data_IF_438292589605
#
_entry.id   IF_438292589605
#
_cell.length_a   1.000
_cell.length_b   1.000
_cell.length_c   1.000
_cell.angle_alpha   90.00
_cell.angle_beta   90.00
_cell.angle_gamma   90.00
#
_symmetry.space_group_name_H-M   'P 1'
#
loop_
_entity.id
_entity.type
_entity.pdbx_description
1 polymer ?
#
# COMPACT_ATOMS: atom_id res chain seq x y z
N UNK A 1 67.29 27.55 -57.70
CA UNK A 1 66.50 29.30 -56.92
C UNK A 1 65.21 27.93 -56.67
N UNK A 2 65.12 28.12 -55.30
CA UNK A 2 64.04 27.48 -54.34
C UNK A 2 62.67 27.24 -54.46
N UNK A 3 62.16 26.32 -55.04
CA UNK A 3 60.62 26.30 -54.44
C UNK A 3 59.93 26.20 -53.25
N UNK A 4 59.80 27.42 -52.85
CA UNK A 4 58.86 27.36 -51.55
C UNK A 4 57.62 26.85 -51.78
N UNK A 5 57.31 25.50 -51.23
CA UNK A 5 56.33 24.59 -51.02
C UNK A 5 54.87 25.60 -49.79
N UNK A 6 54.18 25.77 -49.56
CA UNK A 6 53.25 25.61 -48.64
C UNK A 6 52.86 24.92 -47.40
N UNK A 7 53.24 25.31 -46.15
CA UNK A 7 52.81 24.29 -45.57
C UNK A 7 51.44 24.33 -45.59
N UNK A 8 50.80 23.14 -45.48
CA UNK A 8 49.71 22.85 -45.12
C UNK A 8 48.96 22.96 -43.66
N UNK A 9 47.79 23.96 -43.33
CA UNK A 9 47.75 24.02 -41.75
C UNK A 9 46.99 22.60 -41.90
N UNK A 10 47.12 21.73 -40.79
CA UNK A 10 46.83 20.66 -39.67
C UNK A 10 45.18 21.14 -39.71
N UNK A 11 43.91 21.26 -40.25
CA UNK A 11 42.83 21.53 -39.41
C UNK A 11 42.91 19.95 -38.99
N UNK A 12 42.63 19.97 -37.15
CA UNK A 12 42.56 19.06 -36.82
C UNK A 12 40.73 19.05 -36.70
N UNK A 13 40.20 17.97 -37.51
CA UNK A 13 39.00 17.33 -37.56
C UNK A 13 38.35 17.09 -35.91
N UNK A 14 37.68 18.01 -35.93
CA UNK A 14 36.50 18.08 -34.34
C UNK A 14 36.40 16.32 -34.22
N UNK A 15 37.10 15.94 -33.00
CA UNK A 15 36.59 14.27 -32.89
C UNK A 15 35.52 14.18 -32.78
N UNK A 16 35.13 13.00 -33.07
CA UNK A 16 33.27 12.24 -33.53
C UNK A 16 32.67 12.42 -32.22
N UNK A 17 33.27 13.25 -31.37
CA UNK A 17 32.22 12.81 -29.60
C UNK A 17 32.34 14.73 -29.23
N UNK A 18 32.67 15.73 -30.61
CA UNK A 18 33.03 17.30 -30.23
C UNK A 18 31.47 17.66 -29.83
N UNK A 19 29.97 17.03 -30.01
CA UNK A 19 28.93 17.73 -30.16
C UNK A 19 28.40 17.17 -28.32
N UNK A 20 29.14 16.59 -27.78
CA UNK A 20 29.37 16.27 -26.31
C UNK A 20 29.17 17.64 -25.45
N UNK A 21 29.91 18.39 -25.78
CA UNK A 21 30.25 19.97 -25.48
C UNK A 21 28.93 20.46 -25.86
N UNK A 22 28.57 20.80 -26.57
CA UNK A 22 27.68 21.47 -26.61
C UNK A 22 26.11 21.65 -25.36
N UNK A 23 25.80 22.82 -25.08
CA UNK A 23 25.23 22.98 -23.48
C UNK A 23 23.77 22.12 -24.09
N UNK A 24 23.24 21.62 -24.43
CA UNK A 24 22.17 20.69 -25.07
C UNK A 24 22.57 19.91 -24.15
N UNK A 25 23.63 19.02 -25.09
CA UNK A 25 24.06 18.04 -24.38
C UNK A 25 24.51 17.23 -23.02
N UNK A 26 25.07 18.12 -22.60
CA UNK A 26 25.92 18.12 -21.38
C UNK A 26 24.69 18.39 -20.27
N UNK A 27 23.47 19.44 -20.66
CA UNK A 27 22.30 19.11 -19.96
C UNK A 27 21.68 17.82 -19.95
N UNK A 28 21.38 17.51 -21.17
CA UNK A 28 20.58 16.07 -21.39
C UNK A 28 21.71 14.61 -20.33
N UNK A 29 22.57 15.02 -20.42
CA UNK A 29 23.64 13.89 -19.73
C UNK A 29 23.34 14.22 -18.27
N UNK A 30 23.68 15.35 -17.96
CA UNK A 30 23.64 15.71 -16.70
C UNK A 30 22.18 15.38 -15.92
N UNK A 31 21.14 16.27 -17.07
CA UNK A 31 19.85 15.17 -15.95
C UNK A 31 19.52 14.23 -15.74
N UNK A 32 19.83 13.38 -17.25
CA UNK A 32 19.95 11.54 -17.13
C UNK A 32 20.84 10.87 -16.19
N UNK A 33 21.65 11.88 -15.88
CA UNK A 33 22.72 11.40 -14.28
C UNK A 33 21.95 11.68 -12.96
N UNK A 34 21.54 12.89 -13.10
CA UNK A 34 20.62 13.22 -12.10
C UNK A 34 19.35 12.56 -11.64
N UNK A 35 18.90 12.18 -12.38
CA UNK A 35 17.29 11.30 -12.60
C UNK A 35 17.80 9.76 -12.05
N UNK A 36 18.92 9.21 -12.80
CA UNK A 36 19.36 7.82 -12.47
C UNK A 36 20.20 7.89 -10.78
N UNK A 37 20.05 8.78 -10.39
CA UNK A 37 21.19 9.23 -9.22
C UNK A 37 19.54 9.04 -8.22
N UNK A 38 18.53 10.41 -8.52
CA UNK A 38 17.46 10.01 -7.52
C UNK A 38 16.67 8.70 -7.61
N UNK A 39 16.49 8.19 -8.75
CA UNK A 39 15.61 6.75 -8.47
C UNK A 39 16.75 5.98 -7.78
N UNK A 40 17.87 5.63 -7.79
CA UNK A 40 18.50 4.92 -7.31
C UNK A 40 18.92 4.93 -5.81
N UNK A 41 19.42 5.98 -5.47
CA UNK A 41 19.94 6.74 -3.87
C UNK A 41 18.80 7.23 -2.95
N UNK A 42 17.73 7.46 -3.24
CA UNK A 42 16.98 7.96 -2.88
C UNK A 42 15.13 7.21 -2.61
N UNK A 43 14.56 6.94 -4.22
CA UNK A 43 13.10 6.74 -4.22
C UNK A 43 13.50 5.22 -4.32
N UNK A 44 14.55 4.42 -4.95
CA UNK A 44 14.73 2.69 -4.54
C UNK A 44 14.59 2.28 -3.03
N UNK A 45 15.87 3.22 -2.42
CA UNK A 45 16.02 2.62 -0.77
C UNK A 45 14.82 2.93 -0.28
N UNK A 46 14.47 4.71 -0.39
CA UNK A 46 13.14 4.33 0.54
C UNK A 46 11.85 3.24 0.06
N UNK A 47 11.23 3.11 -0.85
CA UNK A 47 10.63 1.84 -1.18
C UNK A 47 11.27 0.38 -0.73
N UNK A 48 12.55 0.41 -0.76
CA UNK A 48 13.00 -0.95 0.38
C UNK A 48 12.67 -0.93 1.73
N UNK A 49 13.41 0.53 2.09
CA UNK A 49 13.34 0.66 3.54
C UNK A 49 11.78 0.18 4.21
N UNK A 50 10.62 1.09 3.05
CA UNK A 50 9.59 0.46 3.41
C UNK A 50 8.97 -1.19 3.64
N UNK A 51 9.67 -1.45 2.13
CA UNK A 51 8.94 -3.43 2.45
C UNK A 51 9.81 -3.81 3.86
N UNK A 52 11.50 -3.54 4.23
CA UNK A 52 11.73 -3.78 5.16
C UNK A 52 11.37 -3.93 6.57
N UNK A 53 10.49 -2.94 6.86
CA UNK A 53 9.89 -2.57 7.92
C UNK A 53 8.60 -3.44 8.00
N UNK A 54 8.06 -4.14 7.16
CA UNK A 54 6.89 -5.03 6.94
C UNK A 54 8.10 -6.22 7.13
N UNK A 55 8.95 -6.55 6.86
CA UNK A 55 9.42 -8.03 6.97
C UNK A 55 10.10 -8.22 8.23
N UNK A 56 10.67 -7.12 9.26
CA UNK A 56 10.33 -7.22 10.89
C UNK A 56 9.55 -7.94 11.12
N UNK A 57 8.51 -7.41 11.18
CA UNK A 57 6.72 -7.59 11.23
C UNK A 57 6.46 -9.05 11.11
N UNK A 58 6.89 -9.62 9.49
CA UNK A 58 6.73 -10.93 9.46
C UNK A 58 7.70 -11.95 9.72
N UNK A 59 8.91 -11.46 10.28
CA UNK A 59 9.95 -12.46 11.46
C UNK A 59 9.10 -12.54 12.23
N UNK A 60 8.83 -11.77 13.15
CA UNK A 60 8.01 -12.03 14.17
C UNK A 60 7.02 -12.52 14.08
N UNK A 61 5.99 -12.20 13.41
CA UNK A 61 4.80 -13.40 13.16
C UNK A 61 5.28 -14.82 12.83
N UNK A 62 6.52 -15.04 11.65
CA UNK A 62 6.76 -16.25 11.77
C UNK A 62 7.35 -17.28 12.81
N UNK A 63 8.44 -16.21 13.30
CA UNK A 63 9.18 -16.62 14.46
C UNK A 63 8.25 -17.77 15.58
N UNK A 64 7.27 -16.49 15.86
CA UNK A 64 5.60 -16.50 16.72
C UNK A 64 5.31 -18.48 16.43
N UNK A 65 5.03 -18.50 15.16
CA UNK A 65 4.48 -19.42 14.72
C UNK A 65 4.97 -21.33 15.18
N UNK A 66 5.92 -21.18 15.34
CA UNK A 66 6.66 -22.51 15.83
C UNK A 66 7.09 -22.71 17.39
N UNK A 67 6.67 -21.34 18.23
CA UNK A 67 7.71 -21.22 19.56
C UNK A 67 6.36 -22.07 20.47
N UNK A 68 7.08 -22.84 21.03
CA UNK A 68 5.97 -23.51 22.69
C UNK A 68 5.07 -22.01 23.42
N UNK A 69 3.75 -22.40 23.59
CA UNK A 69 3.42 -21.60 24.86
C UNK A 69 4.22 -21.44 26.05
N UNK A 70 4.12 -20.40 26.32
CA UNK A 70 5.12 -19.99 27.72
C UNK A 70 3.96 -19.22 28.36
N UNK A 71 4.09 -19.33 29.88
CA UNK A 71 3.02 -18.60 30.89
C UNK A 71 2.94 -16.86 30.53
N UNK A 72 1.87 -16.60 30.51
CA UNK A 72 1.26 -15.36 30.17
C UNK A 72 2.25 -14.64 31.13
N UNK A 73 2.80 -14.59 32.50
CA UNK A 73 3.60 -13.68 33.29
C UNK A 73 4.80 -13.69 32.49
N UNK A 74 5.23 -14.37 31.88
CA UNK A 74 6.84 -13.69 30.68
C UNK A 74 6.47 -12.62 29.94
N UNK A 75 5.53 -12.11 29.62
CA UNK A 75 5.19 -11.17 28.81
C UNK A 75 4.54 -10.40 29.20
N UNK A 76 3.88 -10.49 30.36
CA UNK A 76 2.27 -9.45 30.52
C UNK A 76 2.90 -9.15 31.73
N UNK A 77 2.62 -7.58 32.39
CA UNK A 77 3.01 -7.90 34.05
C UNK A 77 2.06 -6.94 34.30
N UNK A 78 1.89 -6.37 35.87
CA UNK A 78 0.49 -5.48 36.02
C UNK A 78 1.48 -4.21 36.11
N UNK A 79 2.54 -3.92 35.15
CA UNK A 79 3.51 -2.32 35.66
C UNK A 79 4.44 -1.79 34.12
N UNK A 80 4.24 -2.70 33.48
CA UNK A 80 4.78 -2.67 32.30
C UNK A 80 3.97 -3.08 31.15
N UNK A 81 3.85 -2.79 29.99
CA UNK A 81 3.52 -3.08 28.51
C UNK A 81 4.03 -4.10 28.29
N UNK A 82 3.75 -5.38 27.30
CA UNK A 82 5.19 -5.79 26.40
C UNK A 82 5.39 -5.21 25.94
N UNK A 83 6.58 -5.87 25.51
CA UNK A 83 7.61 -5.20 24.65
C UNK A 83 6.97 -5.24 23.02
N UNK A 84 7.49 -4.56 22.20
CA UNK A 84 7.01 -4.85 20.62
C UNK A 84 7.92 -6.56 20.34
N UNK A 85 9.06 -7.15 20.59
CA UNK A 85 9.26 -8.39 20.66
C UNK A 85 8.68 -9.51 21.11
N UNK A 86 7.52 -9.09 22.10
CA UNK A 86 6.47 -9.96 22.61
C UNK A 86 5.19 -10.08 21.76
N UNK A 87 5.27 -9.31 21.21
CA UNK A 87 3.82 -9.36 20.34
C UNK A 87 3.50 -10.46 19.42
N UNK A 88 2.54 -10.92 19.19
CA UNK A 88 1.72 -11.92 18.88
C UNK A 88 2.77 -13.25 18.89
N UNK A 89 3.65 -13.33 19.99
CA UNK A 89 4.50 -14.69 21.14
C UNK A 89 3.06 -15.43 21.80
N UNK A 90 3.20 -17.23 21.40
CA UNK A 90 2.05 -17.05 22.26
C UNK A 90 2.04 -17.95 23.39
N UNK A 91 1.18 -17.59 24.50
CA UNK A 91 1.10 -18.13 25.76
C UNK A 91 0.23 -18.99 26.37
N UNK A 92 -0.22 -18.97 27.33
CA UNK A 92 -0.74 -19.60 28.08
C UNK A 92 -1.40 -19.52 29.33
N UNK A 93 -2.42 -19.52 30.17
CA UNK A 93 -3.25 -18.66 31.09
C UNK A 93 -3.71 -19.55 31.67
N UNK A 94 -4.51 -19.69 32.96
CA UNK A 94 -5.03 -20.29 33.86
C UNK A 94 -6.02 -19.64 34.52
N UNK A 95 -7.05 -19.55 34.21
CA UNK A 95 -8.19 -18.54 34.98
C UNK A 95 -10.02 -19.20 34.86
N UNK A 96 -10.55 -18.47 35.15
CA UNK A 96 -11.61 -18.19 34.71
C UNK A 96 -12.54 -17.33 34.32
N UNK A 97 -13.17 -17.19 33.22
CA UNK A 97 -13.94 -16.18 32.09
C UNK A 97 -15.19 -15.68 33.25
N UNK A 98 -14.68 -13.99 32.91
CA UNK A 98 -15.51 -13.54 33.53
C UNK A 98 -16.81 -13.11 32.23
N UNK A 99 -17.93 -13.22 32.66
CA UNK A 99 -18.93 -13.51 31.60
C UNK A 99 -19.91 -12.44 31.79
N UNK A 100 -20.01 -11.54 32.55
CA UNK A 100 -20.58 -10.64 33.01
C UNK A 100 -19.88 -9.42 32.46
N UNK A 101 -19.10 -9.37 31.83
CA UNK A 101 -18.46 -8.00 31.56
C UNK A 101 -17.75 -8.48 30.07
N UNK A 102 -18.74 -8.69 29.07
CA UNK A 102 -18.36 -8.79 27.38
C UNK A 102 -18.28 -7.38 27.25
N UNK A 103 -17.20 -7.35 26.56
CA UNK A 103 -16.98 -5.68 25.84
C UNK A 103 -16.94 -6.49 24.11
N UNK A 104 -17.78 -5.13 23.67
CA UNK A 104 -18.00 -5.33 22.22
C UNK A 104 -17.12 -4.08 20.93
N UNK A 105 -15.38 -4.74 20.91
CA UNK A 105 -15.12 -3.57 20.65
C UNK A 105 -14.84 -3.30 18.76
N UNK A 106 -15.42 -1.74 18.55
CA UNK A 106 -16.42 -1.79 17.37
C UNK A 106 -15.03 -1.25 16.04
N UNK A 107 -15.42 -0.81 15.14
CA UNK A 107 -14.75 0.12 14.02
C UNK A 107 -13.82 -1.51 13.42
N UNK A 108 -14.24 -2.99 13.66
CA UNK A 108 -13.06 -3.91 12.72
C UNK A 108 -13.93 -4.44 11.99
N UNK A 109 -13.01 -5.27 11.20
CA UNK A 109 -13.01 -5.48 9.82
C UNK A 109 -12.70 -7.20 9.79
N UNK A 110 -12.99 -8.27 9.31
CA UNK A 110 -12.46 -9.10 8.94
C UNK A 110 -11.95 -9.59 8.21
N UNK A 111 -10.75 -10.56 7.37
CA UNK A 111 -10.30 -10.68 6.67
C UNK A 111 -10.77 -10.93 5.12
N UNK A 112 -12.57 -10.43 4.84
CA UNK A 112 -12.95 -9.77 3.93
C UNK A 112 -13.72 -8.91 3.86
N UNK A 113 -12.91 -8.00 4.97
CA UNK A 113 -13.82 -6.46 4.68
C UNK A 113 -14.61 -5.91 5.28
N UNK A 114 -15.80 -7.22 5.81
CA UNK A 114 -16.76 -7.16 5.91
C UNK A 114 -16.82 -6.19 7.80
N UNK A 115 -17.48 -5.84 8.31
CA UNK A 115 -17.67 -4.90 9.52
C UNK A 115 -17.99 -6.02 10.63
N UNK A 116 -17.31 -5.91 11.15
CA UNK A 116 -17.39 -7.11 12.69
C UNK A 116 -16.88 -6.56 14.26
N UNK A 117 -17.03 -7.07 15.02
CA UNK A 117 -16.99 -6.11 16.49
C UNK A 117 -15.75 -7.16 16.98
N UNK A 118 -14.43 -7.18 17.53
CA UNK A 118 -14.33 -8.14 18.68
C UNK A 118 -14.78 -8.10 19.77
N UNK A 119 -14.94 -9.16 20.04
CA UNK A 119 -15.27 -9.55 21.53
C UNK A 119 -14.34 -10.04 22.32
N UNK A 120 -14.18 -8.97 24.12
CA UNK A 120 -13.21 -8.86 24.72
C UNK A 120 -13.90 -9.21 26.30
N UNK A 121 -13.29 -10.32 26.98
CA UNK A 121 -14.01 -10.50 28.43
C UNK A 121 -12.49 -10.23 29.57
N UNK A 122 -12.78 -10.13 30.67
CA UNK A 122 -11.44 -10.66 31.21
C UNK A 122 -11.58 -11.95 32.28
N UNK A 123 -11.08 -12.89 32.22
CA UNK A 123 -10.42 -13.62 32.60
C UNK A 123 -9.64 -13.50 33.87
N UNK A 124 -10.02 -13.92 35.45
CA UNK A 124 -9.94 -14.12 36.67
C UNK A 124 -8.65 -15.00 36.56
N UNK A 125 -7.58 -14.91 36.81
CA UNK A 125 -6.38 -16.09 36.74
C UNK A 125 -6.36 -16.44 38.33
N UNK A 126 -6.00 -17.40 38.36
CA UNK A 126 -5.47 -18.32 39.71
C UNK A 126 -4.79 -17.93 40.47
N UNK A 127 -3.88 -16.76 40.22
CA UNK A 127 -3.37 -16.27 41.09
C UNK A 127 -3.67 -14.57 41.67
N UNK A 128 -4.99 -14.58 41.35
CA UNK A 128 -6.20 -13.62 41.49
C UNK A 128 -5.70 -12.03 40.68
N UNK A 129 -4.85 -11.85 39.93
CA UNK A 129 -4.95 -10.94 38.82
C UNK A 129 -5.83 -11.41 37.59
N UNK A 130 -6.58 -10.12 36.49
CA UNK A 130 -7.52 -10.23 35.74
C UNK A 130 -6.38 -10.05 34.55
N UNK A 131 -6.70 -10.46 33.48
CA UNK A 131 -6.01 -11.12 32.10
C UNK A 131 -7.11 -10.58 30.89
N UNK A 132 -7.41 -9.28 30.22
CA UNK A 132 -8.27 -9.49 29.34
C UNK A 132 -7.94 -10.09 28.29
N UNK A 133 -8.50 -11.09 27.46
CA UNK A 133 -8.97 -12.04 26.41
C UNK A 133 -10.16 -11.54 25.50
N UNK A 134 -9.08 -11.63 24.25
CA UNK A 134 -9.76 -11.61 22.63
C UNK A 134 -10.16 -12.74 22.64
N UNK A 135 -11.61 -12.84 22.71
CA UNK A 135 -12.43 -14.25 21.69
C UNK A 135 -12.27 -14.65 20.16
N UNK A 136 -11.87 -13.32 19.69
CA UNK A 136 -12.28 -13.42 18.33
C UNK A 136 -13.35 -12.29 18.11
N UNK A 137 -14.41 -12.64 16.70
CA UNK A 137 -15.08 -11.42 16.15
C UNK A 137 -16.08 -11.92 16.31
N UNK A 138 -17.41 -11.20 16.25
CA UNK A 138 -18.53 -11.38 15.77
C UNK A 138 -19.48 -10.34 14.72
N UNK A 139 -19.96 -11.28 13.55
CA UNK A 139 -20.22 -10.04 12.64
C UNK A 139 -21.49 -8.92 13.18
N UNK A 140 -21.61 -7.98 12.27
CA UNK A 140 -22.05 -6.65 13.03
C UNK A 140 -23.64 -7.22 12.69
N UNK A 141 -24.09 -8.11 11.55
CA UNK A 141 -25.11 -8.65 10.95
C UNK A 141 -25.87 -9.33 12.82
N UNK A 142 -25.15 -10.31 13.15
CA UNK A 142 -25.26 -11.36 14.31
C UNK A 142 -25.74 -10.25 15.58
N UNK A 143 -24.75 -9.15 16.01
CA UNK A 143 -25.08 -8.42 16.83
C UNK A 143 -25.98 -7.61 16.76
N UNK A 144 -26.57 -7.17 15.34
CA UNK A 144 -27.98 -6.09 15.72
C UNK A 144 -29.17 -7.30 15.21
N UNK A 145 -28.62 -8.74 15.12
CA UNK A 145 -30.09 -9.38 15.61
C UNK A 145 -29.75 -10.15 16.94
N UNK A 146 -29.02 -9.69 17.56
CA UNK A 146 -29.25 -9.95 18.89
C UNK A 146 -28.79 -11.64 19.28
N UNK A 147 -27.61 -12.04 18.37
CA UNK A 147 -27.43 -13.30 18.43
C UNK A 147 -26.84 -13.56 19.89
N UNK A 148 -27.15 -14.90 20.70
CA UNK A 148 -26.26 -15.09 21.61
C UNK A 148 -24.99 -15.32 21.44
N UNK A 149 -23.91 -15.10 21.72
CA UNK A 149 -22.45 -15.49 21.63
C UNK A 149 -22.81 -17.16 22.32
N UNK A 150 -21.56 -17.87 21.54
CA UNK A 150 -21.04 -19.40 22.39
C UNK A 150 -20.67 -19.01 23.29
N UNK A 151 -21.05 -19.98 24.43
CA UNK A 151 -21.11 -20.03 26.00
C UNK A 151 -19.44 -20.28 25.90
N UNK A 152 -18.56 -19.69 27.26
CA UNK A 152 -17.11 -19.99 27.59
C UNK A 152 -17.32 -21.18 28.36
N UNK A 153 -16.34 -21.92 28.33
CA UNK A 153 -16.25 -22.81 29.43
C UNK A 153 -16.28 -22.77 30.65
N UNK A 154 -16.80 -23.53 31.63
CA UNK A 154 -17.53 -22.88 32.70
C UNK A 154 -16.00 -23.73 34.04
N UNK A 155 -15.60 -22.77 35.12
CA UNK A 155 -14.92 -23.28 35.76
C UNK A 155 -13.13 -22.79 35.68
N UNK A 156 -11.99 -23.12 36.40
CA UNK A 156 -10.84 -23.09 36.11
C UNK A 156 -10.60 -23.35 34.67
N UNK A 157 -9.79 -22.75 33.66
CA UNK A 157 -9.58 -23.32 32.01
C UNK A 157 -8.08 -22.47 32.04
N UNK A 158 -7.45 -23.86 31.25
CA UNK A 158 -6.28 -23.04 30.52
C UNK A 158 -6.22 -22.81 29.02
N UNK A 159 -6.01 -21.35 28.79
CA UNK A 159 -6.48 -20.91 27.25
C UNK A 159 -4.81 -20.65 26.82
N UNK A 160 -5.08 -20.70 25.58
CA UNK A 160 -3.72 -20.22 24.31
C UNK A 160 -3.98 -19.16 23.78
N UNK A 161 -3.21 -17.92 23.50
CA UNK A 161 -3.39 -17.01 23.00
C UNK A 161 -2.10 -16.32 22.78
N UNK A 162 -2.10 -15.07 21.60
CA UNK A 162 -1.26 -14.43 21.58
C UNK A 162 -1.13 -12.98 22.14
N UNK A 163 0.10 -12.59 22.75
CA UNK A 163 0.59 -11.27 23.15
C UNK A 163 -0.03 -10.07 22.17
N UNK A 164 -0.40 -9.13 22.59
CA UNK A 164 -0.99 -7.91 22.23
C UNK A 164 -1.04 -7.39 23.42
N UNK A 165 -0.15 -6.13 22.86
CA UNK A 165 -0.36 -4.57 23.42
C UNK A 165 -1.85 -3.42 23.99
N UNK A 166 -1.88 -3.18 24.72
CA UNK A 166 -2.36 -2.18 24.65
C UNK A 166 -2.68 -0.80 23.45
N UNK A 167 -4.35 -1.03 22.97
CA UNK A 167 -4.56 -0.16 21.74
C UNK A 167 -4.79 1.03 22.60
N UNK A 168 -4.89 2.23 21.47
CA UNK A 168 -4.58 3.64 21.60
C UNK A 168 -6.37 3.55 20.93
N UNK A 169 -7.35 4.65 21.29
CA UNK A 169 -8.38 4.95 20.04
C UNK A 169 -7.72 6.16 19.48
N UNK A 170 -7.58 6.37 18.09
CA UNK A 170 -6.98 8.10 17.95
C UNK A 170 -7.77 8.92 18.06
N UNK A 171 -9.16 8.50 18.35
CA UNK A 171 -10.77 10.07 18.55
C UNK A 171 -10.50 10.13 20.19
N UNK A 172 -9.63 9.21 21.36
CA UNK A 172 -9.80 9.22 22.43
C UNK A 172 -11.46 8.80 22.92
N UNK A 173 -12.45 8.09 22.28
CA UNK A 173 -13.43 7.74 22.65
C UNK A 173 -13.70 6.83 24.20
N UNK A 174 -13.91 6.95 25.13
CA UNK A 174 -14.52 6.01 26.53
C UNK A 174 -14.88 4.73 25.82
N UNK A 175 -14.82 3.94 26.37
CA UNK A 175 -16.00 2.95 26.55
C UNK A 175 -17.17 2.86 27.10
N UNK A 176 -18.42 2.40 26.14
CA UNK A 176 -19.79 2.87 26.76
C UNK A 176 -20.19 1.86 26.53
N UNK A 177 -21.81 1.92 27.86
CA UNK A 177 -22.56 0.82 27.95
C UNK A 177 -24.09 1.65 26.82
N UNK A 178 -23.77 0.73 25.84
CA UNK A 178 -25.23 1.23 24.54
C UNK A 178 -25.70 0.18 24.46
N UNK A 179 -26.83 0.41 24.63
CA UNK A 179 -27.83 -1.10 23.94
C UNK A 179 -28.16 -2.32 24.74
N UNK A 180 -27.75 -2.01 25.44
CA UNK A 180 -27.62 -3.39 26.61
C UNK A 180 -26.06 -3.99 26.73
N UNK A 181 -25.11 -3.27 25.80
CA UNK A 181 -23.67 -3.59 25.35
C UNK A 181 -22.59 -3.06 26.19
N UNK A 182 -21.63 -3.68 26.84
CA UNK A 182 -20.70 -2.88 26.54
C UNK A 182 -19.69 -2.52 25.31
N UNK A 183 -19.13 -1.72 25.14
CA UNK A 183 -18.76 -0.91 23.59
C UNK A 183 -17.65 -0.22 23.89
N UNK A 184 -16.57 -0.71 23.35
CA UNK A 184 -15.42 0.47 22.91
C UNK A 184 -14.59 0.01 21.57
N UNK A 185 -13.47 1.35 21.37
CA UNK A 185 -13.08 1.68 19.95
C UNK A 185 -11.39 0.77 19.88
N UNK A 186 -10.80 0.72 21.10
CA UNK A 186 -9.78 0.30 21.23
C UNK A 186 -9.57 -1.10 22.66
N UNK A 187 -8.89 -1.68 22.33
CA UNK A 187 -8.52 -2.93 23.44
C UNK A 187 -7.73 -2.37 24.58
N UNK A 188 -7.94 -2.10 25.47
CA UNK A 188 -7.39 -1.53 26.55
C UNK A 188 -7.48 -1.74 27.95
N UNK A 189 -6.47 -2.71 28.28
CA UNK A 189 -6.47 -3.41 29.32
C UNK A 189 -7.10 -2.77 31.14
N UNK A 190 -6.40 -1.22 31.24
CA UNK A 190 -6.68 -0.28 32.32
C UNK A 190 -8.41 0.38 31.84
N UNK A 191 -8.73 0.70 30.74
CA UNK A 191 -9.99 1.78 30.49
C UNK A 191 -10.83 0.19 30.69
N UNK A 192 -10.68 -1.21 30.14
CA UNK A 192 -11.89 -2.09 29.97
C UNK A 192 -11.71 -2.72 31.66
N UNK A 193 -10.93 -2.99 32.03
CA UNK A 193 -11.01 -3.41 33.83
C UNK A 193 -11.39 -2.64 34.71
N UNK A 194 -10.84 -1.24 34.34
CA UNK A 194 -11.83 -0.27 35.24
C UNK A 194 -13.21 0.21 35.12
N UNK A 195 -13.53 -0.30 34.13
CA UNK A 195 -15.41 0.33 33.03
C UNK A 195 -15.80 -0.60 34.02
N UNK A 196 -15.50 -1.63 34.32
CA UNK A 196 -16.48 -3.19 34.92
C UNK A 196 -16.05 -3.19 36.19
N UNK A 197 -15.57 -2.03 37.22
CA UNK A 197 -15.16 -2.65 38.49
C UNK A 197 -14.62 -4.00 38.64
N UNK A 198 -13.97 -4.74 37.81
CA UNK A 198 -13.54 -6.18 37.28
C UNK A 198 -12.10 -5.64 37.78
N UNK A 199 -11.25 -4.81 38.15
CA UNK A 199 -10.29 -4.36 38.42
C UNK A 199 -9.77 -5.69 39.64
N UNK A 200 -9.21 -6.23 39.31
CA UNK A 200 -9.31 -7.67 40.38
C UNK A 200 -9.16 -7.36 41.61
N UNK A 201 -9.70 -8.83 42.64
CA UNK A 201 -10.19 -8.42 43.60
C UNK A 201 -9.07 -7.80 44.62
N UNK A 202 -7.98 -7.63 44.27
CA UNK A 202 -6.79 -6.99 44.67
C UNK A 202 -6.18 -5.60 43.64
N UNK A 203 -6.84 -5.80 42.72
CA UNK A 203 -6.48 -4.38 41.78
C UNK A 203 -5.24 -4.49 40.42
N UNK A 204 -5.17 -5.92 40.83
CA UNK A 204 -3.86 -6.59 40.11
C UNK A 204 -4.41 -6.91 38.12
N UNK A 205 -4.24 -5.83 37.53
CA UNK A 205 -4.54 -5.97 36.05
C UNK A 205 -3.72 -6.17 35.61
N UNK A 206 -3.27 -7.43 34.52
CA UNK A 206 -2.06 -7.59 33.15
C UNK A 206 -2.19 -6.45 32.24
N UNK A 207 -1.28 -5.96 32.27
CA UNK A 207 -1.44 -4.70 31.18
C UNK A 207 -1.11 -5.45 29.79
N UNK A 208 -1.63 -4.84 28.50
CA UNK A 208 -2.00 -5.74 27.41
C UNK A 208 -3.18 -6.50 27.45
N UNK A 209 -2.87 -7.63 26.52
CA UNK A 209 -4.21 -8.57 25.85
C UNK A 209 -3.79 -10.04 25.44
N UNK A 210 -4.40 -10.99 25.61
CA UNK A 210 -4.14 -12.02 24.49
C UNK A 210 -5.56 -12.24 23.21
N UNK A 211 -5.03 -12.61 22.51
CA UNK A 211 -6.10 -12.62 21.53
C UNK A 211 -5.89 -14.21 21.53
N UNK A 212 -7.21 -15.43 21.78
CA UNK A 212 -7.06 -16.70 21.56
C UNK A 212 -6.75 -17.05 20.25
N UNK A 213 -6.13 -18.49 20.21
CA UNK A 213 -5.30 -18.89 18.70
C UNK A 213 -6.35 -20.43 18.82
N UNK A 214 -6.48 -20.60 17.86
CA UNK A 214 -7.56 -22.28 17.84
C UNK A 214 -6.25 -23.26 18.49
N UNK A 215 -6.43 -24.38 18.76
CA UNK A 215 -8.08 -24.74 19.32
C UNK A 215 -8.34 -24.64 20.82
N UNK A 216 -7.86 -23.14 20.94
CA UNK A 216 -7.79 -22.82 22.67
C UNK A 216 -9.65 -23.18 22.76
N UNK A 217 -9.19 -23.57 24.23
CA UNK A 217 -11.51 -23.12 24.89
C UNK A 217 -11.61 -21.52 25.02
N UNK A 218 -12.71 -21.23 24.45
CA UNK A 218 -13.90 -20.23 24.53
C UNK A 218 -13.62 -19.26 23.19
N UNK A 219 -12.47 -19.94 22.16
CA UNK A 219 -12.26 -19.54 20.83
C UNK A 219 -13.94 -19.23 20.56
N UNK A 220 -14.11 -17.60 19.84
CA UNK A 220 -15.26 -17.82 18.76
C UNK A 220 -14.45 -18.23 17.49
N UNK A 221 -13.81 -16.52 17.10
CA UNK A 221 -13.49 -17.01 15.53
C UNK A 221 -12.21 -16.10 15.58
N UNK A 222 -10.80 -17.30 15.05
CA UNK A 222 -9.85 -16.72 15.23
C UNK A 222 -9.52 -15.72 14.36
N UNK A 223 -8.93 -14.69 15.22
CA UNK A 223 -8.12 -13.10 14.30
C UNK A 223 -7.12 -14.01 13.73
N UNK A 224 -7.28 -13.76 12.64
CA UNK A 224 -5.82 -14.20 11.89
C UNK A 224 -4.74 -14.02 12.25
N UNK A 225 -3.53 -13.97 11.65
CA UNK A 225 -1.82 -13.18 11.61
C UNK A 225 -2.23 -12.66 10.74
N UNK A 226 -1.75 -11.38 10.95
CA UNK A 226 -1.78 -10.30 9.97
C UNK A 226 -1.26 -10.81 8.33
N UNK A 227 -1.09 -11.08 7.62
CA UNK A 227 -0.96 -11.81 5.89
C UNK A 227 0.32 -11.19 6.04
N UNK A 228 1.39 -11.63 6.24
CA UNK A 228 2.99 -10.98 5.22
C UNK A 228 2.72 -11.19 3.76
N UNK A 229 2.37 -10.37 3.30
CA UNK A 229 1.87 -9.97 2.39
C UNK A 229 3.71 -8.90 1.97
N UNK A 230 4.56 -9.59 1.57
CA UNK A 230 5.22 -8.56 1.09
C UNK A 230 4.86 -7.46 -0.02
N UNK A 231 4.28 -6.68 0.19
CA UNK A 231 2.94 -5.84 -0.71
C UNK A 231 4.19 -5.57 -2.14
N UNK A 232 3.62 -4.88 -2.66
CA UNK A 232 3.70 -4.11 -3.96
C UNK A 232 4.77 -3.73 -4.22
N UNK A 233 5.27 -3.02 -3.12
CA UNK A 233 6.58 -2.15 -2.30
C UNK A 233 8.02 -3.18 -3.60
N UNK A 234 8.12 -4.03 -3.09
CA UNK A 234 9.19 -4.72 -4.17
C UNK A 234 9.34 -4.45 -5.34
N UNK A 235 8.06 -4.44 -5.81
CA UNK A 235 7.92 -4.22 -7.40
C UNK A 235 7.98 -3.03 -8.09
N UNK A 236 7.71 -2.29 -7.25
CA UNK A 236 8.28 -0.80 -7.46
C UNK A 236 9.39 -0.13 -6.86
N UNK A 237 9.76 -0.74 -5.80
CA UNK A 237 11.43 -0.45 -6.03
C UNK A 237 11.97 -0.82 -7.28
N UNK A 238 11.66 -2.19 -8.16
CA UNK A 238 12.66 -2.89 -8.44
C UNK A 238 11.78 -1.71 -9.87
N UNK A 239 10.94 -1.35 -10.63
CA UNK A 239 10.28 -0.06 -11.20
C UNK A 239 11.54 1.01 -11.17
N UNK A 240 11.90 1.87 -10.26
CA UNK A 240 12.84 2.72 -10.05
C UNK A 240 14.55 2.36 -10.49
N UNK A 241 14.51 1.55 -10.13
CA UNK A 241 15.91 0.23 -10.90
C UNK A 241 15.81 0.68 -11.99
N UNK A 242 14.93 -0.16 -12.72
CA UNK A 242 14.57 -0.13 -14.30
C UNK A 242 14.79 1.60 -14.87
N UNK A 243 14.05 2.44 -14.14
CA UNK A 243 13.47 3.75 -14.91
C UNK A 243 15.31 4.23 -15.28
N UNK A 244 16.11 3.96 -13.73
CA UNK A 244 17.43 5.00 -13.83
C UNK A 244 17.95 3.83 -14.84
N UNK A 245 18.22 2.47 -15.01
CA UNK A 245 18.82 1.85 -15.83
C UNK A 245 18.48 2.22 -17.61
N UNK A 246 17.06 2.50 -17.56
CA UNK A 246 16.51 3.06 -18.92
C UNK A 246 17.06 4.44 -19.32
N UNK A 247 16.96 5.46 -18.23
CA UNK A 247 17.80 6.54 -18.38
C UNK A 247 19.51 6.57 -18.79
N UNK A 248 19.40 5.39 -18.27
CA UNK A 248 21.50 5.59 -18.63
C UNK A 248 21.58 4.54 -20.21
N UNK A 249 20.59 3.45 -20.52
CA UNK A 249 20.37 2.94 -21.58
C UNK A 249 20.30 4.29 -23.22
N UNK A 250 18.92 4.91 -22.78
CA UNK A 250 18.69 6.46 -23.34
C UNK A 250 19.42 6.85 -23.84
N UNK A 251 20.35 7.43 -23.06
CA UNK A 251 21.56 8.49 -23.13
C UNK A 251 22.49 8.16 -23.99
N UNK A 252 23.31 6.76 -23.63
CA UNK A 252 23.95 6.19 -24.26
C UNK A 252 24.14 5.73 -25.72
N UNK A 253 22.56 5.19 -26.05
CA UNK A 253 21.87 4.92 -26.87
C UNK A 253 21.74 6.37 -28.12
N UNK A 254 21.96 7.71 -27.72
CA UNK A 254 21.70 8.86 -28.08
C UNK A 254 22.83 9.00 -28.97
N UNK A 255 24.06 8.67 -27.93
CA UNK A 255 25.27 9.64 -27.94
C UNK A 255 25.92 8.41 -29.28
N UNK A 256 25.34 7.06 -29.13
CA UNK A 256 26.32 6.03 -30.17
C UNK A 256 25.57 6.64 -31.18
N UNK A 257 24.23 6.63 -31.83
CA UNK A 257 23.30 7.39 -32.71
C UNK A 257 24.13 8.39 -33.20
N UNK A 258 24.52 9.64 -32.35
CA UNK A 258 24.56 10.75 -32.68
C UNK A 258 25.92 10.96 -33.44
N UNK A 259 26.99 9.76 -32.53
CA UNK A 259 28.54 9.76 -33.06
C UNK A 259 28.35 8.33 -34.19
N UNK A 260 27.34 7.78 -34.50
CA UNK A 260 27.47 7.16 -36.15
C UNK A 260 26.62 7.57 -37.11
N UNK A 261 25.76 8.52 -36.97
CA UNK A 261 25.12 9.20 -38.05
C UNK A 261 25.80 10.07 -38.93
N UNK A 262 26.35 9.43 -40.07
CA UNK A 262 27.08 10.45 -41.19
C UNK A 262 26.28 11.34 -41.38
N UNK A 263 26.59 13.19 -40.80
CA UNK A 263 25.94 14.03 -41.48
C UNK A 263 26.27 13.78 -42.81
N UNK A 264 25.57 14.10 -43.91
CA UNK A 264 24.96 14.80 -44.74
C UNK A 264 25.45 16.44 -45.15
N UNK A 265 26.22 17.14 -46.11
CA UNK A 265 26.26 18.28 -46.03
C UNK A 265 24.89 18.89 -45.87
N UNK A 266 24.62 20.10 -45.19
CA UNK A 266 24.25 21.05 -44.59
C UNK A 266 23.38 21.39 -45.70
N UNK A 267 21.85 20.87 -45.85
CA UNK A 267 21.01 21.69 -46.12
C UNK A 267 20.63 22.96 -46.51
N UNK A 268 21.73 23.92 -45.51
CA UNK A 268 21.41 24.93 -45.65
C UNK A 268 21.72 26.06 -46.84
N UNK A 269 22.79 25.49 -47.86
CA UNK A 269 23.39 26.31 -49.55
C UNK A 269 21.83 25.61 -50.63
N UNK A 270 20.86 25.33 -50.04
CA UNK A 270 19.82 25.64 -51.27
C UNK A 270 19.64 26.99 -51.59
N UNK A 271 20.72 27.81 -52.22
CA UNK A 271 20.06 29.27 -53.10
C UNK A 271 18.79 28.92 -53.48
N UNK A 272 18.17 29.73 -53.49
CA UNK A 272 16.90 30.02 -54.02
C UNK A 272 17.04 31.06 -54.81
N UNK A 273 16.31 30.61 -55.98
CA UNK A 273 16.98 31.20 -57.07
C UNK A 273 15.77 32.33 -57.17
N UNK A 274 16.28 33.97 -57.14
CA UNK A 274 15.76 35.49 -57.30
C UNK A 274 14.70 35.51 -58.06
N UNK A 275 13.22 35.66 -57.24
CA UNK A 275 11.88 35.89 -58.19
C UNK A 275 12.31 37.12 -59.22
N UNK A 276 12.03 36.68 -60.11
CA UNK A 276 12.06 37.57 -61.38
C UNK A 276 10.19 37.70 -61.25
N UNK A 277 10.46 39.36 -61.35
CA UNK A 277 8.60 39.69 -61.08
C UNK A 277 8.05 39.58 -62.11
N UNK A 278 6.40 39.44 -62.62
CA UNK A 278 5.58 40.06 -63.50
C UNK A 278 4.60 39.64 -63.48
N UNK A 279 2.79 39.70 -64.02
CA UNK A 279 2.20 40.05 -62.43
C UNK A 279 0.97 38.97 -63.03
N UNK A 280 -0.02 39.80 -61.90
CA UNK A 280 -1.50 39.08 -61.85
C UNK A 280 -2.19 38.91 -63.68
N UNK A 281 -2.52 37.71 -63.75
CA UNK A 281 -3.89 38.22 -64.16
C UNK A 281 -5.04 36.59 -64.77
N UNK A 282 -5.71 36.54 -63.93
CA UNK A 282 -6.94 35.61 -64.21
C UNK A 282 -6.78 34.16 -65.20
N UNK A 283 -8.10 33.58 -64.60
CA UNK A 283 -8.36 32.29 -65.41
C UNK A 283 -8.75 31.37 -65.23
N UNK A 284 -9.28 30.43 -64.41
CA UNK A 284 -10.54 29.18 -64.70
C UNK A 284 -9.93 28.12 -65.34
N UNK A 285 -10.58 26.99 -64.87
CA UNK A 285 -10.93 25.80 -65.69
C UNK A 285 -9.85 24.43 -65.29
N UNK A 286 -10.86 23.24 -64.71
CA UNK A 286 -10.65 22.44 -65.36
C UNK A 286 -9.43 20.93 -64.79
N UNK A 287 -10.26 19.86 -64.13
CA UNK A 287 -9.79 18.82 -63.65
C UNK A 287 -10.22 17.92 -65.15
N UNK A 288 -9.62 16.52 -65.13
CA UNK A 288 -10.30 15.31 -64.89
C UNK A 288 -9.12 14.59 -63.96
N UNK A 289 -9.12 13.39 -63.31
CA UNK A 289 -10.09 12.64 -62.82
C UNK A 289 -9.53 11.37 -63.60
N UNK A 290 -8.56 10.23 -62.81
CA UNK A 290 -8.29 8.82 -63.18
C UNK A 290 -7.39 8.48 -62.68
N UNK A 291 -7.58 7.10 -61.43
CA UNK A 291 -7.96 6.17 -61.37
C UNK A 291 -6.28 5.26 -61.29
N UNK A 292 -5.63 4.11 -60.46
CA UNK A 292 -6.84 3.25 -60.04
C UNK A 292 -5.13 2.92 -58.94
N UNK A 293 -6.31 2.56 -56.81
CA UNK A 293 -5.93 1.61 -56.97
C UNK A 293 -4.63 0.29 -56.76
N UNK A 294 -4.71 0.23 -55.35
CA UNK A 294 -4.79 -0.80 -54.50
C UNK A 294 -4.17 -0.62 -52.78
N UNK A 295 -4.60 -1.32 -51.92
CA UNK A 295 -4.42 -1.49 -50.06
C UNK A 295 -3.93 -2.85 -50.16
N UNK A 296 -3.77 -3.78 -49.13
CA UNK A 296 -3.91 -3.31 -48.16
C UNK A 296 -2.66 -3.44 -47.13
N UNK A 297 -3.40 -2.87 -45.77
CA UNK A 297 -3.34 -3.22 -44.19
C UNK A 297 -2.29 -2.83 -43.42
N UNK A 298 -2.26 -2.12 -42.28
CA UNK A 298 -2.55 -2.50 -40.87
C UNK A 298 -2.39 -1.41 -40.00
N UNK A 299 -4.09 -1.36 -39.00
CA UNK A 299 -4.35 -0.62 -38.25
C UNK A 299 -3.08 0.36 -37.75
N UNK A 300 -4.89 1.75 -37.58
CA UNK A 300 -4.57 2.68 -36.70
C UNK A 300 -5.47 2.74 -35.67
N UNK A 301 -4.56 3.57 -34.63
CA UNK A 301 -5.29 3.52 -33.42
C UNK A 301 -7.15 3.73 -33.11
N UNK A 302 -8.01 3.23 -32.07
CA UNK A 302 -9.17 3.81 -32.33
C UNK A 302 -9.72 5.26 -31.81
N UNK A 303 -10.53 5.95 -32.07
CA UNK A 303 -11.02 7.34 -31.60
C UNK A 303 -12.52 7.35 -30.33
N UNK A 304 -12.40 8.49 -29.58
CA UNK A 304 -13.23 8.62 -28.07
C UNK A 304 -14.85 8.24 -28.98
N UNK A 305 -15.60 7.67 -27.64
CA UNK A 305 -16.57 7.19 -27.43
C UNK A 305 -17.71 8.45 -26.89
N UNK A 306 -18.50 8.82 -28.27
CA UNK A 306 -19.60 9.75 -27.70
C UNK A 306 -20.50 9.81 -26.10
N UNK A 307 -21.02 11.16 -25.61
CA UNK A 307 -21.79 11.17 -24.87
C UNK A 307 -23.55 10.91 -24.78
N UNK A 308 -24.16 10.27 -23.91
CA UNK A 308 -25.92 10.19 -24.32
C UNK A 308 -26.50 11.42 -24.11
N UNK A 309 -27.44 12.17 -24.98
CA UNK A 309 -28.07 13.05 -24.49
C UNK A 309 -29.51 12.30 -24.36
N UNK A 310 -31.00 13.37 -23.93
CA UNK A 310 -31.91 12.55 -23.03
C UNK A 310 -32.77 12.17 -23.67
N UNK A 311 -33.69 10.65 -23.33
CA UNK A 311 -34.77 10.32 -23.42
C UNK A 311 -34.99 8.91 -22.98
N UNK A 312 -34.76 8.24 -21.81
CA UNK A 312 -35.74 7.23 -21.31
C UNK A 312 -35.34 7.07 -19.82
N UNK A 313 -35.27 8.37 -19.04
CA UNK A 313 -36.24 8.23 -17.45
C UNK A 313 -37.68 7.31 -17.73
N UNK A 314 -37.73 6.53 -16.40
CA UNK A 314 -39.22 5.94 -16.38
C UNK A 314 -39.19 4.60 -16.53
N UNK A 315 -38.33 3.37 -16.38
CA UNK A 315 -38.98 1.99 -16.37
C UNK A 315 -38.39 1.02 -15.69
N UNK A 316 -37.13 1.80 -14.60
CA UNK A 316 -36.32 1.14 -14.16
C UNK A 316 -36.27 1.76 -12.65
N UNK A 317 -36.80 1.66 -11.99
CA UNK A 317 -36.84 2.63 -10.49
C UNK A 317 -37.58 1.87 -9.56
N UNK A 318 -37.06 0.25 -8.72
CA UNK A 318 -37.70 -0.46 -7.92
C UNK A 318 -36.33 -1.35 -8.09
N UNK A 319 -35.87 -1.98 -6.76
CA UNK A 319 -35.02 -2.88 -6.29
C UNK A 319 -33.16 -2.76 -6.96
N UNK A 320 -33.31 -1.36 -5.78
CA UNK A 320 -31.44 -0.86 -5.22
C UNK A 320 -31.54 -0.10 -4.54
N UNK A 321 -32.33 -0.36 -2.89
CA UNK A 321 -32.11 0.70 -1.78
C UNK A 321 -30.48 0.20 -1.21
N UNK A 322 -29.78 1.54 -1.59
CA UNK A 322 -27.98 1.16 -0.95
C UNK A 322 -28.68 1.40 0.40
N UNK A 323 -27.12 0.52 0.98
CA UNK A 323 -26.51 0.58 2.37
C UNK A 323 -26.54 1.93 2.45
N UNK A 324 -26.86 2.95 3.89
CA UNK A 324 -26.49 4.21 3.94
C UNK A 324 -25.05 4.16 5.15
N UNK A 325 -24.38 4.83 4.18
CA UNK A 325 -23.12 4.88 5.02
C UNK A 325 -22.94 6.39 6.40
N UNK A 326 -23.81 7.25 6.34
CA UNK A 326 -24.00 7.81 7.44
C UNK A 326 -24.23 7.18 8.32
N UNK A 327 -24.97 6.39 8.70
CA UNK A 327 -25.53 5.72 10.11
C UNK A 327 -24.13 4.73 10.85
N UNK A 328 -22.38 4.91 10.04
CA UNK A 328 -21.24 4.56 10.79
C UNK A 328 -21.08 5.50 11.61
N UNK A 329 -22.00 6.96 12.22
CA UNK A 329 -20.65 7.63 12.45
C UNK A 329 -21.37 8.54 13.47
N UNK A 330 -22.80 7.97 13.91
CA UNK A 330 -23.74 8.43 15.15
C UNK A 330 -23.57 7.54 16.34
#
# INVERSE_FOLDING_TARGET
MTATLPRGASTSSPGRFAFLRRPGWIGAIVGALAFTAACWLILAPWQFARSAQNDATNAQVNAALHDAAVPVRQYLSTTAQPSGESTYKLVTATGTFDTDHVTYVRLRQDSQGNPVSEVVLPMRLTDGSVLLVDRGYQSFGDIKANVPLPPVPTGVVTVTGRVQADQTDPSNRQPRYEAGLHQAWAVNSTALAGMDGTAGANGKVLLGYIQLAAPSPGVLQEIGMPQTSVGPYFSYALQWCAFGGMALLAIAYFIFREATDPRGPDERDVAYPERSSYPAEIAEATAPAGAVSSVPAVAESPPPSPDPGPGRRKARRAARDGFDRSQLFD
#
